data_IF_433011131580
#
_entry.id   IF_433011131580
#
_cell.length_a   1.000
_cell.length_b   1.000
_cell.length_c   1.000
_cell.angle_alpha   90.00
_cell.angle_beta   90.00
_cell.angle_gamma   90.00
#
_symmetry.space_group_name_H-M   'P 1'
#
loop_
_entity.id
_entity.type
_entity.pdbx_description
1 polymer ?
#
# COMPACT_ATOMS: atom_id res chain seq x y z
N UNK A 1 0.35 -2.07 -20.76
CA UNK A 1 -0.99 -3.03 -20.50
C UNK A 1 -1.53 -1.47 -19.36
N UNK A 2 -2.36 -1.42 -19.65
CA UNK A 2 -3.77 -0.26 -19.34
C UNK A 2 -4.65 -0.78 -18.02
N UNK A 3 -4.96 0.09 -17.24
CA UNK A 3 -5.68 -0.69 -16.00
C UNK A 3 -6.99 0.08 -15.47
N UNK A 4 -7.69 0.36 -15.40
CA UNK A 4 -8.59 0.84 -14.56
C UNK A 4 -8.92 0.67 -13.52
N UNK A 5 -8.92 1.40 -12.43
CA UNK A 5 -9.05 0.77 -10.49
C UNK A 5 -10.08 1.74 -10.32
N UNK A 6 -10.66 0.71 -9.15
CA UNK A 6 -11.83 1.16 -8.64
C UNK A 6 -12.71 0.57 -7.52
N UNK A 7 -13.24 1.05 -6.02
CA UNK A 7 -13.93 0.71 -5.04
C UNK A 7 -15.22 -0.13 -5.61
N UNK A 8 -15.18 -1.43 -4.89
CA UNK A 8 -16.77 -2.15 -5.08
C UNK A 8 -17.06 -2.48 -3.47
N UNK A 9 -17.86 -1.81 -3.13
CA UNK A 9 -19.07 -2.85 -2.32
C UNK A 9 -19.50 -3.54 -2.17
N UNK A 10 -20.11 -5.18 -1.56
CA UNK A 10 -20.51 -6.17 -1.86
C UNK A 10 -21.75 -5.55 -1.23
N UNK A 11 -22.94 -6.47 -1.74
CA UNK A 11 -24.38 -5.99 -2.32
C UNK A 11 -24.76 -6.81 -0.98
N UNK A 12 -24.18 -6.91 -0.03
CA UNK A 12 -24.95 -6.67 1.22
C UNK A 12 -24.34 -6.18 2.48
N UNK A 13 -25.09 -6.12 3.69
CA UNK A 13 -24.95 -5.06 4.39
C UNK A 13 -23.88 -5.59 5.29
N UNK A 14 -22.72 -3.83 5.02
CA UNK A 14 -21.73 -4.10 6.02
C UNK A 14 -20.57 -5.08 5.41
N UNK A 15 -19.96 -5.13 4.54
CA UNK A 15 -18.54 -4.84 3.68
C UNK A 15 -17.99 -3.94 3.46
N UNK A 16 -16.79 -4.25 4.10
CA UNK A 16 -15.72 -2.70 4.00
C UNK A 16 -15.25 -3.25 2.15
N UNK A 17 -14.60 -2.09 1.58
CA UNK A 17 -14.16 -1.73 0.19
C UNK A 17 -13.41 -2.73 -0.09
N UNK A 18 -13.43 -3.16 -1.27
CA UNK A 18 -12.74 -3.83 -1.84
C UNK A 18 -12.08 -2.68 -3.30
N UNK A 19 -10.68 -2.87 -3.61
CA UNK A 19 -10.04 -2.55 -3.99
C UNK A 19 -10.13 -3.56 -5.31
N UNK A 20 -10.54 -3.00 -6.32
CA UNK A 20 -10.51 -4.20 -8.00
C UNK A 20 -9.58 -3.10 -8.46
N UNK A 21 -9.31 -3.88 -9.95
CA UNK A 21 -8.59 -3.27 -11.39
C UNK A 21 -9.46 -4.46 -12.24
N UNK A 22 -9.69 -3.97 -13.34
CA UNK A 22 -9.92 -4.58 -14.95
C UNK A 22 -8.53 -4.52 -15.99
N UNK A 23 -8.32 -4.85 -17.09
CA UNK A 23 -7.36 -4.60 -18.16
C UNK A 23 -8.45 -4.16 -18.86
N UNK A 24 -7.66 -2.85 -19.87
CA UNK A 24 -7.97 -2.48 -20.83
C UNK A 24 -7.60 -2.78 -21.94
N UNK A 25 -8.48 -3.85 -22.62
CA UNK A 25 -8.18 -4.49 -23.71
C UNK A 25 -7.89 -3.60 -24.59
N UNK A 26 -7.23 -4.58 -26.18
CA UNK A 26 -6.53 -3.71 -27.14
C UNK A 26 -8.26 -2.89 -28.02
N UNK A 27 -9.22 -3.43 -27.64
CA UNK A 27 -10.53 -3.07 -28.23
C UNK A 27 -11.17 -1.58 -27.56
N UNK A 28 -10.67 -1.53 -26.25
CA UNK A 28 -10.90 -0.45 -25.47
C UNK A 28 -11.86 -1.06 -24.48
N UNK A 29 -12.24 -2.13 -24.81
CA UNK A 29 -13.11 -2.80 -23.65
C UNK A 29 -12.64 -3.02 -22.36
N UNK A 30 -13.26 -3.66 -21.15
CA UNK A 30 -12.66 -4.02 -19.66
C UNK A 30 -12.81 -5.30 -19.88
N UNK A 31 -11.67 -6.16 -19.63
CA UNK A 31 -11.60 -7.25 -18.96
C UNK A 31 -12.38 -7.88 -17.92
N UNK A 32 -12.11 -9.12 -17.20
CA UNK A 32 -12.66 -9.09 -16.16
C UNK A 32 -12.10 -8.72 -15.18
N UNK A 33 -13.41 -8.62 -13.78
CA UNK A 33 -12.40 -8.01 -12.42
C UNK A 33 -11.52 -8.74 -11.84
N UNK A 34 -10.39 -8.24 -11.66
CA UNK A 34 -9.90 -8.51 -10.20
C UNK A 34 -9.72 -7.99 -8.99
N UNK A 35 -9.48 -8.84 -8.51
CA UNK A 35 -9.43 -7.97 -6.43
C UNK A 35 -8.00 -8.04 -6.05
N UNK A 36 -7.75 -6.75 -5.89
CA UNK A 36 -6.40 -6.46 -5.70
C UNK A 36 -6.21 -6.26 -4.04
N UNK A 37 -7.31 -5.65 -3.42
CA UNK A 37 -7.59 -5.74 -1.95
C UNK A 37 -8.59 -6.18 -1.05
N UNK A 38 -8.74 -7.45 -0.11
CA UNK A 38 -10.01 -7.35 0.53
C UNK A 38 -9.70 -6.69 1.90
N UNK A 39 -10.52 -5.36 2.22
CA UNK A 39 -10.23 -5.38 3.29
C UNK A 39 -10.89 -5.89 4.64
N UNK A 40 -11.92 -7.08 4.18
CA UNK A 40 -12.48 -7.84 5.20
C UNK A 40 -11.74 -9.10 4.86
N UNK A 41 -11.22 -9.74 4.48
CA UNK A 41 -10.03 -10.58 4.72
C UNK A 41 -9.05 -10.20 5.57
N UNK A 42 -8.47 -8.93 5.86
CA UNK A 42 -7.77 -8.00 6.53
C UNK A 42 -8.12 -8.50 7.98
N UNK A 43 -9.68 -7.94 8.15
CA UNK A 43 -10.55 -7.47 9.60
C UNK A 43 -10.84 -9.00 9.95
N UNK A 44 -10.78 -10.16 9.05
CA UNK A 44 -11.14 -11.69 9.45
C UNK A 44 -9.85 -11.84 10.39
N UNK A 45 -8.28 -11.59 10.17
CA UNK A 45 -6.89 -11.42 10.46
C UNK A 45 -6.79 -10.48 11.81
N UNK A 46 -7.09 -9.34 11.41
CA UNK A 46 -6.91 -7.93 12.80
C UNK A 46 -7.57 -7.39 13.49
N UNK A 47 -7.61 -6.99 14.65
CA UNK A 47 -8.73 -6.59 15.56
C UNK A 47 -8.62 -5.03 14.79
N UNK A 48 -7.83 -4.40 14.10
CA UNK A 48 -8.41 -3.38 13.43
C UNK A 48 -7.31 -3.61 12.30
N UNK A 49 -7.99 -2.86 10.96
CA UNK A 49 -7.37 -2.35 9.93
C UNK A 49 -8.16 -0.96 9.29
N UNK A 50 -7.59 -0.25 9.17
CA UNK A 50 -7.20 1.27 8.35
C UNK A 50 -6.03 1.62 7.11
N UNK A 51 -6.83 1.51 6.43
CA UNK A 51 -6.03 1.95 5.05
C UNK A 51 -6.19 3.12 4.23
N UNK A 52 -4.93 4.38 4.96
CA UNK A 52 -4.66 5.34 4.78
C UNK A 52 -3.82 5.73 3.15
N UNK A 53 -3.35 4.47 2.39
CA UNK A 53 -3.31 5.00 1.35
C UNK A 53 -3.00 3.19 0.46
N UNK A 54 -3.06 3.76 -0.90
CA UNK A 54 -2.74 2.21 -1.85
C UNK A 54 -1.89 2.67 -3.26
N UNK A 55 -1.26 2.44 -3.82
CA UNK A 55 -0.85 2.48 -5.15
C UNK A 55 -0.23 1.09 -5.41
N UNK A 56 -0.70 0.79 -6.68
CA UNK A 56 -0.13 -0.50 -8.04
C UNK A 56 1.06 0.13 -8.15
N UNK A 57 1.99 -0.48 -8.64
CA UNK A 57 2.93 -0.49 -9.48
C UNK A 57 2.38 -0.63 -10.98
N UNK A 58 2.45 0.62 -12.09
CA UNK A 58 1.71 0.47 -13.11
C UNK A 58 2.27 -0.76 -14.29
N UNK A 59 3.63 -1.29 -13.82
CA UNK A 59 3.80 -2.76 -15.08
C UNK A 59 3.55 -4.07 -14.82
N UNK A 60 3.64 -3.99 -13.29
CA UNK A 60 3.71 -5.18 -12.35
C UNK A 60 2.53 -5.26 -11.51
N UNK A 61 2.27 -6.60 -10.69
CA UNK A 61 1.36 -7.28 -10.32
C UNK A 61 1.67 -6.68 -8.63
N UNK A 62 2.50 -5.88 -7.99
CA UNK A 62 3.23 -5.56 -6.36
C UNK A 62 2.01 -4.13 -6.54
N UNK A 63 1.86 -4.16 -5.31
CA UNK A 63 0.57 -3.28 -4.60
C UNK A 63 1.64 -3.06 -3.50
N UNK A 64 1.33 -1.42 -2.99
CA UNK A 64 1.93 -0.65 -1.60
C UNK A 64 0.36 -0.82 -1.01
N UNK A 65 0.29 -0.53 0.17
CA UNK A 65 -0.96 -0.94 0.99
C UNK A 65 -0.28 -0.06 2.18
N UNK A 66 -0.53 0.95 2.53
CA UNK A 66 -0.33 1.81 4.15
C UNK A 66 -1.30 1.36 5.05
N UNK A 67 -1.11 0.61 6.20
CA UNK A 67 -2.24 0.23 6.95
C UNK A 67 -1.62 0.21 8.61
N UNK A 68 -2.74 0.40 9.51
CA UNK A 68 -2.40 -0.25 11.03
C UNK A 68 -2.91 -1.18 11.30
N UNK A 69 -2.53 -1.97 12.85
CA UNK A 69 -2.81 -3.59 13.07
C UNK A 69 -3.39 -3.20 14.49
N UNK A 70 -3.03 -2.25 14.96
CA UNK A 70 -3.37 -2.42 16.59
C UNK A 70 -4.53 -0.89 16.80
N UNK A 71 -4.63 -0.12 15.24
CA UNK A 71 -5.17 1.43 16.20
C UNK A 71 -4.11 1.93 17.10
N UNK A 72 -3.10 1.82 16.91
CA UNK A 72 -1.78 2.42 17.86
C UNK A 72 -1.56 4.12 16.90
N UNK A 73 -2.39 4.60 15.97
CA UNK A 73 -1.84 5.20 15.22
C UNK A 73 -0.68 5.33 14.36
N UNK A 74 -0.25 4.47 14.69
CA UNK A 74 1.67 3.92 13.39
C UNK A 74 1.16 3.01 12.73
N UNK A 75 1.05 3.87 11.59
CA UNK A 75 0.57 3.09 9.74
C UNK A 75 1.89 1.80 9.90
N UNK A 76 2.10 1.06 9.10
CA UNK A 76 3.15 0.32 8.40
C UNK A 76 2.46 0.10 6.92
N UNK A 77 3.80 0.06 6.46
CA UNK A 77 3.93 0.10 4.63
C UNK A 77 3.95 -1.91 4.24
N UNK A 78 2.45 -1.79 3.91
CA UNK A 78 2.49 -3.63 3.76
C UNK A 78 2.87 -3.24 1.82
N UNK A 79 3.81 -4.33 1.59
CA UNK A 79 4.17 -4.49 0.74
C UNK A 79 3.77 -6.27 -0.34
N UNK A 80 2.71 -6.11 -1.45
CA UNK A 80 1.98 -6.74 -1.13
C UNK A 80 2.14 -7.56 -2.77
N UNK A 81 1.96 -8.71 -3.40
CA UNK A 81 2.04 -8.82 -4.89
C UNK A 81 0.76 -9.45 -5.20
N UNK A 82 0.03 -8.47 -5.73
CA UNK A 82 -1.03 -9.15 -6.17
C UNK A 82 -1.24 -9.93 -7.65
N UNK A 83 -0.51 -11.28 -7.82
CA UNK A 83 -0.82 -11.80 -9.15
C UNK A 83 -2.37 -13.22 -9.28
N UNK A 84 -2.77 -12.53 -10.39
CA UNK A 84 -4.15 -13.51 -10.58
C UNK A 84 -5.21 -13.69 -9.55
N UNK A 85 -5.26 -12.93 -8.63
CA UNK A 85 -6.12 -12.66 -7.68
C UNK A 85 -5.56 -13.40 -6.08
N UNK A 86 -4.51 -13.84 -6.49
CA UNK A 86 -3.36 -14.05 -4.89
C UNK A 86 -2.94 -13.50 -4.41
N UNK A 87 -3.29 -12.68 -3.00
CA UNK A 87 -2.39 -11.57 -2.63
C UNK A 87 -1.19 -12.20 -1.22
N UNK A 88 0.20 -12.13 -1.90
CA UNK A 88 1.26 -12.65 -1.28
C UNK A 88 2.06 -11.45 -0.55
N UNK A 89 1.69 -12.09 0.86
CA UNK A 89 2.74 -10.43 1.76
C UNK A 89 4.19 -10.98 1.27
N UNK A 90 4.96 -9.42 0.82
CA UNK A 90 6.80 -9.67 0.96
C UNK A 90 6.77 -8.95 1.93
N UNK A 91 6.92 -7.54 1.86
CA UNK A 91 7.71 -7.17 3.24
C UNK A 91 6.60 -6.28 3.90
N UNK A 92 7.11 -5.77 5.07
CA UNK A 92 6.39 -4.67 5.98
C UNK A 92 7.67 -3.64 6.94
N UNK A 93 7.59 -2.28 6.47
CA UNK A 93 8.12 -1.59 7.21
C UNK A 93 7.22 -1.16 7.64
N UNK A 94 7.89 -0.80 8.97
CA UNK A 94 6.73 0.11 10.47
C UNK A 94 6.86 1.40 10.28
N UNK A 95 6.06 2.03 10.82
CA UNK A 95 6.21 4.07 10.72
C UNK A 95 6.19 4.55 9.84
N UNK A 96 5.56 3.89 8.84
CA UNK A 96 5.84 5.01 7.96
C UNK A 96 4.04 6.14 7.24
N UNK A 97 4.74 7.04 7.38
CA UNK A 97 4.17 8.25 6.94
C UNK A 97 3.47 8.40 5.40
N UNK A 98 4.35 8.17 4.38
CA UNK A 98 4.17 8.68 3.21
C UNK A 98 5.28 7.71 2.54
N UNK A 99 4.44 7.14 0.91
CA UNK A 99 5.22 6.91 0.49
C UNK A 99 5.03 6.74 -1.39
N UNK A 100 6.07 6.64 -2.17
CA UNK A 100 5.79 6.77 -3.44
C UNK A 100 6.14 5.51 -4.06
N UNK A 101 5.79 5.18 -5.16
CA UNK A 101 7.06 4.93 -6.80
C UNK A 101 7.86 5.29 -7.18
N UNK A 102 9.45 4.84 -6.92
CA UNK A 102 9.79 5.02 -8.48
C UNK A 102 9.68 5.05 -9.96
N UNK A 103 10.54 5.66 -10.56
CA UNK A 103 10.08 5.42 -12.32
C UNK A 103 10.76 4.06 -12.44
N UNK A 104 11.16 3.08 -11.61
CA UNK A 104 12.09 1.87 -12.31
C UNK A 104 11.46 0.74 -11.98
N UNK A 105 9.94 1.00 -11.29
CA UNK A 105 9.08 -0.65 -10.35
C UNK A 105 9.98 -1.58 -9.90
N UNK A 106 11.33 -0.74 -9.00
CA UNK A 106 11.99 -1.50 -7.76
C UNK A 106 12.24 -0.64 -6.99
N UNK A 107 11.93 0.75 -7.24
CA UNK A 107 12.49 1.57 -6.18
C UNK A 107 11.07 2.25 -5.52
N UNK A 108 11.36 2.47 -4.09
CA UNK A 108 10.32 2.77 -3.30
C UNK A 108 10.80 4.10 -2.48
N UNK A 109 10.34 5.34 -2.22
CA UNK A 109 10.73 6.10 -1.23
C UNK A 109 9.71 6.02 -0.31
N UNK A 110 9.67 6.33 0.96
CA UNK A 110 8.97 6.36 1.85
C UNK A 110 10.06 7.32 2.77
N UNK A 111 8.77 7.93 3.92
CA UNK A 111 8.82 8.77 4.88
C UNK A 111 8.64 8.33 6.53
N UNK A 112 9.75 7.69 7.24
CA UNK A 112 9.68 6.99 8.71
C UNK A 112 9.38 7.72 9.57
N UNK A 113 8.67 7.94 10.62
CA UNK A 113 8.68 8.21 11.92
C UNK A 113 10.02 7.92 13.06
N UNK A 114 10.22 8.82 13.83
CA UNK A 114 11.82 8.52 14.64
C UNK A 114 10.96 8.23 15.82
N UNK A 115 9.64 8.82 16.22
CA UNK A 115 9.08 8.96 17.69
C UNK A 115 8.05 8.12 17.58
N UNK A 116 7.67 7.38 18.43
CA UNK A 116 6.10 6.62 18.78
C UNK A 116 5.49 8.19 19.13
N UNK A 117 5.42 8.80 18.48
CA UNK A 117 4.13 9.58 18.16
C UNK A 117 2.69 10.10 17.40
N UNK A 118 1.93 9.93 18.16
CA UNK A 118 0.75 10.48 17.64
C UNK A 118 0.81 11.31 16.73
N UNK A 119 0.66 11.60 15.57
CA UNK A 119 -0.21 12.39 14.56
C UNK A 119 0.11 14.14 14.59
N UNK A 120 0.58 14.59 15.99
CA UNK A 120 0.38 15.99 15.69
C UNK A 120 1.71 16.65 15.46
N UNK A 121 2.75 15.92 15.62
CA UNK A 121 4.56 16.39 15.47
C UNK A 121 4.89 16.69 13.90
N UNK A 122 4.21 15.85 12.64
CA UNK A 122 4.77 15.69 11.64
C UNK A 122 5.25 16.35 10.73
N UNK A 123 5.98 17.07 11.56
CA UNK A 123 6.66 17.94 10.49
C UNK A 123 8.24 18.08 10.79
N UNK A 124 9.10 16.97 11.49
CA UNK A 124 10.20 17.18 11.86
C UNK A 124 11.02 15.84 12.00
N UNK A 125 11.00 14.81 10.91
CA UNK A 125 11.77 13.65 10.69
C UNK A 125 11.54 13.45 9.24
N UNK A 126 12.15 14.36 8.32
CA UNK A 126 11.87 13.81 7.14
C UNK A 126 13.15 12.95 6.61
N UNK A 127 12.69 11.27 6.66
CA UNK A 127 13.65 10.62 6.14
C UNK A 127 13.15 9.70 5.15
N UNK A 128 13.89 10.10 4.11
CA UNK A 128 13.68 9.76 2.36
C UNK A 128 14.46 8.33 2.49
N UNK A 129 13.81 7.56 2.81
CA UNK A 129 14.71 5.99 2.50
C UNK A 129 14.46 5.22 1.23
N UNK A 130 14.98 4.57 0.20
CA UNK A 130 14.97 3.89 -0.51
C UNK A 130 15.23 2.25 -0.09
N UNK A 131 14.01 1.83 -0.42
CA UNK A 131 14.19 0.25 -0.92
C UNK A 131 14.17 -0.05 -2.42
N UNK A 132 15.65 -0.61 -2.30
CA UNK A 132 15.76 -1.16 -3.17
C UNK A 132 15.77 -2.90 -3.04
N UNK A 133 15.34 -3.78 -3.82
CA UNK A 133 14.90 -4.94 -3.36
C UNK A 133 15.72 -5.94 -2.96
N UNK A 134 16.87 -5.37 -2.09
CA UNK A 134 17.87 -6.31 -1.62
C UNK A 134 18.30 -5.28 -0.37
N UNK A 135 18.14 -3.98 0.19
CA UNK A 135 18.05 -2.77 1.53
C UNK A 135 17.45 -1.91 1.33
N UNK A 136 17.81 -1.41 2.37
CA UNK A 136 17.03 0.21 2.84
C UNK A 136 18.52 1.00 2.80
N UNK A 137 18.06 1.97 1.92
CA UNK A 137 19.48 3.07 1.82
C UNK A 137 18.77 4.09 2.38
N UNK A 138 19.27 5.12 3.31
CA UNK A 138 18.72 6.18 3.71
C UNK A 138 19.38 7.59 2.80
N UNK A 139 18.58 8.12 2.45
CA UNK A 139 18.81 9.31 1.37
C UNK A 139 18.93 10.45 2.18
N UNK A 140 18.18 10.21 3.11
CA UNK A 140 18.29 12.35 3.79
C UNK A 140 18.18 11.46 5.40
N UNK A 141 19.05 12.54 6.63
CA UNK A 141 18.67 12.59 7.64
C UNK A 141 18.46 13.70 8.36
N UNK A 142 17.57 14.41 8.69
CA UNK A 142 17.96 15.81 9.45
C UNK A 142 17.74 15.24 10.73
N UNK A 143 19.26 15.65 10.81
CA UNK A 143 19.67 16.00 13.08
C UNK A 143 19.21 17.38 13.15
N UNK A 144 18.20 16.83 14.34
CA UNK A 144 18.04 17.94 15.20
C UNK A 144 19.69 18.78 16.38
#
# INVERSE_FOLDING_TARGET
MAYIYYLSNPPKDFFLPLYRRRKILEDGSYGDPETILDQNELKERYSHVDIQGLKCLPRKSTLLSCWTKSGEGTHSLYITEAHEGMINFVDAIPKVVNFEWGSDDLTMYYNQALIDNPIDQMLSSCTKTCQSVLSDVVLQEEER
#
